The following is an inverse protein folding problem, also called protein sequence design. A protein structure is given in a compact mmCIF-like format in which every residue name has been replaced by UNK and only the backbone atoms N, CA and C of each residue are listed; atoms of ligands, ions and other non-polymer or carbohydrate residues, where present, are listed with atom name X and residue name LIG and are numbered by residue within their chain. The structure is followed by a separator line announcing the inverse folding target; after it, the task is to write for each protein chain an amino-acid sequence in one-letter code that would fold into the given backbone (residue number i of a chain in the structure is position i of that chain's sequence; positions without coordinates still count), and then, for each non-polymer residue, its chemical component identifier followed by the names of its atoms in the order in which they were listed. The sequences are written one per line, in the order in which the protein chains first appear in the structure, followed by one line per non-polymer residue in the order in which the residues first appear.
data_IF_426221556332
#
_entry.id   IF_426221556332
#
_cell.length_a   1.000
_cell.length_b   1.000
_cell.length_c   1.000
_cell.angle_alpha   90.00
_cell.angle_beta   90.00
_cell.angle_gamma   90.00
#
_symmetry.space_group_name_H-M   'P 1'
#
loop_
_entity.id
_entity.type
_entity.pdbx_description
1 polymer ?
#
# COMPACT_ATOMS: atom_id res chain seq x y z
N UNK A 1 33.66 2.45 22.62
CA UNK A 1 34.37 3.81 22.44
C UNK A 1 33.86 4.70 22.61
N UNK A 2 34.57 5.76 23.84
CA UNK A 2 34.37 6.51 24.73
C UNK A 2 33.44 7.81 24.28
N UNK A 3 32.18 7.96 24.39
CA UNK A 3 30.92 8.88 24.73
C UNK A 3 32.03 9.96 26.09
N UNK A 4 32.29 10.99 26.09
CA UNK A 4 32.40 11.79 26.49
C UNK A 4 31.00 12.80 26.60
N UNK A 5 30.62 13.19 27.88
CA UNK A 5 29.47 13.89 28.26
C UNK A 5 29.56 15.02 28.61
N UNK A 6 28.98 15.78 27.72
CA UNK A 6 29.04 17.23 28.04
C UNK A 6 28.35 17.90 29.00
N UNK A 7 27.98 18.84 29.78
CA UNK A 7 27.18 19.03 30.50
C UNK A 7 26.19 20.34 30.36
N UNK A 8 24.72 20.08 30.93
CA UNK A 8 23.48 20.86 30.83
C UNK A 8 23.88 22.24 31.99
N UNK A 9 23.99 23.28 31.38
CA UNK A 9 23.43 24.50 32.07
C UNK A 9 22.43 25.16 31.76
N UNK A 10 21.47 25.26 32.24
CA UNK A 10 19.40 25.97 31.96
C UNK A 10 20.12 27.37 32.29
N UNK A 11 20.04 28.71 31.01
CA UNK A 11 19.21 29.44 31.34
C UNK A 11 18.77 29.75 30.25
N UNK A 12 17.78 30.46 29.84
CA UNK A 12 17.35 31.38 28.84
C UNK A 12 16.87 30.89 27.07
N UNK A 13 15.56 31.32 27.08
CA UNK A 13 14.95 30.98 25.27
C UNK A 13 15.41 31.44 24.84
N UNK A 14 16.28 30.40 23.73
CA UNK A 14 16.53 31.58 22.66
C UNK A 14 17.18 30.17 21.53
N UNK A 15 16.95 29.05 20.59
CA UNK A 15 17.34 28.55 19.98
C UNK A 15 17.61 29.24 18.48
N UNK A 16 18.90 29.56 18.29
CA UNK A 16 19.42 29.60 16.61
C UNK A 16 20.03 27.97 16.82
N UNK A 17 19.68 28.23 15.34
CA UNK A 17 20.01 27.15 14.23
C UNK A 17 21.35 27.25 13.49
N UNK A 18 22.29 27.58 13.62
CA UNK A 18 23.95 26.98 12.79
C UNK A 18 23.71 26.18 11.72
N UNK A 19 23.42 26.39 10.50
CA UNK A 19 23.91 25.43 9.61
C UNK A 19 25.11 25.57 9.03
N UNK A 20 26.10 24.72 9.70
CA UNK A 20 27.54 25.47 8.44
C UNK A 20 27.70 24.40 7.18
N UNK A 21 27.78 24.72 5.98
CA UNK A 21 28.23 24.36 4.34
C UNK A 21 28.93 24.36 4.74
N UNK A 22 29.68 23.64 3.77
CA UNK A 22 31.23 23.61 3.36
C UNK A 22 30.93 24.45 1.96
N UNK A 23 32.24 24.78 2.20
CA UNK A 23 32.22 26.22 1.02
C UNK A 23 32.63 25.34 -1.07
N UNK A 24 32.21 25.74 -2.08
CA UNK A 24 32.49 25.46 -2.94
C UNK A 24 34.06 26.37 -3.51
N UNK A 25 35.13 25.85 -3.70
CA UNK A 25 36.17 26.45 -4.46
C UNK A 25 36.11 26.76 -5.41
N UNK A 26 35.93 28.31 -5.81
CA UNK A 26 36.31 28.61 -7.29
C UNK A 26 37.24 28.87 -7.77
N UNK A 27 36.83 28.55 -9.23
CA UNK A 27 37.60 29.25 -10.31
C UNK A 27 39.36 30.05 -9.71
N UNK A 28 40.32 29.83 -10.44
CA UNK A 28 41.41 31.04 -11.26
C UNK A 28 41.37 30.85 -12.56
N UNK A 29 40.93 31.66 -13.76
CA UNK A 29 41.52 31.97 -15.20
C UNK A 29 42.21 32.29 -15.01
N UNK A 30 42.99 32.05 -16.33
CA UNK A 30 44.18 32.86 -17.10
C UNK A 30 43.25 32.53 -19.10
N UNK A 31 43.33 33.59 -19.62
CA UNK A 31 43.88 34.06 -21.07
C UNK A 31 45.03 33.70 -21.67
N UNK A 32 44.58 33.13 -22.76
CA UNK A 32 45.06 34.13 -24.15
C UNK A 32 45.20 33.27 -25.61
N UNK A 33 44.93 33.36 -26.54
CA UNK A 33 44.81 33.29 -28.11
C UNK A 33 45.63 32.34 -28.66
N UNK A 34 45.48 32.07 -30.10
CA UNK A 34 45.49 31.12 -30.96
C UNK A 34 47.23 31.50 -31.43
N UNK A 35 47.19 29.89 -32.15
CA UNK A 35 48.19 29.84 -32.64
C UNK A 35 47.92 28.08 -33.70
N UNK A 36 47.70 28.25 -35.22
CA UNK A 36 48.59 27.28 -35.65
C UNK A 36 49.57 26.55 -35.95
N UNK A 37 49.53 25.33 -35.72
CA UNK A 37 50.78 24.79 -36.56
C UNK A 37 50.41 23.32 -36.74
N UNK A 38 50.65 22.83 -37.59
CA UNK A 38 50.47 21.45 -38.20
C UNK A 38 52.09 20.36 -38.06
N UNK A 39 52.42 19.17 -37.24
CA UNK A 39 53.33 18.75 -36.88
C UNK A 39 52.92 17.03 -36.82
N UNK A 40 53.31 16.02 -37.58
CA UNK A 40 53.50 14.94 -37.40
C UNK A 40 54.36 14.57 -36.13
N UNK A 41 54.45 13.92 -35.50
CA UNK A 41 54.88 12.47 -35.23
C UNK A 41 54.75 11.35 -34.62
N UNK A 42 54.56 9.94 -35.21
CA UNK A 42 54.22 9.06 -33.89
C UNK A 42 55.13 8.45 -32.96
N UNK A 43 54.38 8.05 -31.94
CA UNK A 43 55.08 7.72 -31.16
C UNK A 43 53.79 6.69 -29.92
N UNK A 44 54.04 4.82 -30.24
CA UNK A 44 53.30 3.83 -29.78
C UNK A 44 53.31 4.12 -27.90
N UNK A 45 52.16 4.15 -27.74
CA UNK A 45 52.15 3.95 -26.14
C UNK A 45 50.55 3.08 -26.08
N UNK A 46 50.90 1.95 -25.27
CA UNK A 46 50.05 0.59 -24.74
C UNK A 46 48.77 1.38 -23.99
N UNK A 47 47.53 1.77 -24.20
CA UNK A 47 46.64 2.35 -23.31
C UNK A 47 45.85 0.31 -23.01
N UNK A 48 46.59 0.21 -21.60
CA UNK A 48 45.32 -1.05 -21.14
C UNK A 48 44.08 -0.32 -20.78
N UNK A 49 43.28 -0.79 -21.44
CA UNK A 49 41.52 -0.16 -20.54
C UNK A 49 41.87 -0.86 -19.36
N UNK A 50 41.69 -0.32 -18.10
CA UNK A 50 40.94 -0.49 -16.62
C UNK A 50 39.16 -0.16 -17.16
N UNK A 51 39.07 -1.84 -16.83
CA UNK A 51 37.68 -1.73 -17.01
C UNK A 51 36.70 -1.39 -15.38
N UNK A 52 35.86 -0.25 -15.72
CA UNK A 52 35.52 -0.01 -14.20
C UNK A 52 34.20 -1.14 -14.54
N UNK A 53 33.71 -2.04 -13.53
CA UNK A 53 32.82 -3.04 -13.03
C UNK A 53 31.39 -2.14 -13.00
N UNK A 54 30.85 -2.00 -13.99
CA UNK A 54 29.16 -1.55 -13.91
C UNK A 54 28.35 -2.54 -13.43
N UNK A 55 28.72 -2.12 -11.97
CA UNK A 55 27.60 -2.89 -11.19
C UNK A 55 26.25 -2.78 -11.59
N UNK A 56 25.50 -4.09 -12.41
CA UNK A 56 24.11 -4.19 -12.93
C UNK A 56 23.61 -4.95 -11.89
N UNK A 57 22.50 -3.79 -10.99
CA UNK A 57 21.44 -4.19 -10.05
C UNK A 57 20.05 -4.81 -11.23
N UNK A 58 20.65 -6.19 -11.19
CA UNK A 58 19.31 -7.12 -12.46
C UNK A 58 18.31 -7.22 -10.75
N UNK A 59 17.00 -6.47 -11.04
CA UNK A 59 16.29 -6.95 -10.62
C UNK A 59 15.11 -8.09 -11.03
N UNK A 60 15.67 -9.35 -9.96
CA UNK A 60 14.96 -10.81 -10.79
C UNK A 60 13.46 -10.29 -10.26
N UNK A 61 12.77 -10.56 -11.15
CA UNK A 61 11.49 -10.13 -12.01
C UNK A 61 11.01 -11.94 -12.34
N UNK A 62 11.59 -12.55 -11.01
CA UNK A 62 11.00 -13.91 -11.20
C UNK A 62 9.82 -14.29 -10.73
N UNK A 63 8.87 -14.80 -11.47
CA UNK A 63 7.26 -14.96 -10.79
C UNK A 63 7.12 -16.15 -10.18
N UNK A 64 7.32 -15.70 -8.12
CA UNK A 64 7.27 -16.69 -7.90
C UNK A 64 5.59 -17.30 -8.09
N UNK A 65 5.29 -18.63 -7.22
CA UNK A 65 4.90 -19.25 -8.06
C UNK A 65 3.28 -19.30 -6.66
N UNK A 66 2.64 -17.92 -6.25
CA UNK A 66 1.60 -18.11 -5.38
C UNK A 66 0.85 -16.09 -5.89
N UNK A 67 -0.23 -16.35 -6.45
CA UNK A 67 -0.64 -15.29 -6.88
C UNK A 67 0.25 -13.99 -7.07
N UNK A 68 -0.29 -13.67 -8.41
CA UNK A 68 0.25 -11.69 -8.64
C UNK A 68 0.01 -11.07 -7.61
N UNK A 69 1.01 -10.68 -7.08
CA UNK A 69 0.86 -9.34 -6.17
C UNK A 69 1.03 -8.14 -7.10
N UNK A 70 0.62 -7.54 -7.64
CA UNK A 70 0.37 -6.18 -7.96
C UNK A 70 1.59 -5.68 -7.31
N UNK A 71 2.61 -5.00 -8.49
CA UNK A 71 4.18 -4.39 -8.00
C UNK A 71 3.56 -3.14 -6.95
N UNK A 72 2.41 -2.61 -7.44
CA UNK A 72 2.01 -1.34 -6.76
C UNK A 72 1.46 -1.50 -5.27
N UNK A 73 0.76 -2.34 -5.18
CA UNK A 73 0.60 -2.88 -3.71
C UNK A 73 1.87 -3.01 -3.21
N UNK A 74 3.44 -3.88 -3.93
CA UNK A 74 3.96 -4.07 -2.52
C UNK A 74 4.72 -2.89 -2.44
N UNK A 75 4.95 -2.02 -3.29
CA UNK A 75 5.31 -0.35 -2.93
C UNK A 75 4.65 0.15 -1.96
N UNK A 76 3.12 0.06 -2.22
CA UNK A 76 2.20 1.05 -1.08
C UNK A 76 2.54 0.56 0.25
N UNK A 77 2.82 -1.23 0.60
CA UNK A 77 2.90 -2.01 1.67
C UNK A 77 4.27 -1.66 2.46
N UNK A 78 5.52 -0.70 1.63
CA UNK A 78 6.22 -0.96 1.95
C UNK A 78 6.54 0.56 2.92
N UNK A 79 5.81 1.52 1.99
CA UNK A 79 5.41 2.65 2.53
C UNK A 79 4.46 2.74 3.91
N UNK A 80 3.86 1.93 4.09
CA UNK A 80 2.87 1.86 5.50
C UNK A 80 3.64 1.28 6.78
N UNK A 81 5.06 0.37 6.15
CA UNK A 81 5.80 0.05 7.12
C UNK A 81 7.06 -0.37 6.72
N UNK A 82 7.52 1.59 6.87
CA UNK A 82 9.21 1.13 6.48
C UNK A 82 10.33 0.22 7.50
N UNK A 83 10.96 -0.19 5.92
CA UNK A 83 12.05 -0.87 6.88
C UNK A 83 11.82 -2.53 7.14
N UNK A 84 10.79 -2.77 7.28
CA UNK A 84 9.78 -4.02 7.08
C UNK A 84 10.85 -5.34 6.78
N UNK A 85 10.91 -4.83 5.57
CA UNK A 85 12.14 -6.22 4.71
C UNK A 85 13.66 -6.10 5.77
N UNK A 86 13.92 -5.00 6.06
CA UNK A 86 15.19 -5.19 7.18
C UNK A 86 15.27 -5.95 7.89
N UNK A 87 14.44 -5.30 9.08
CA UNK A 87 13.91 -5.94 10.27
C UNK A 87 13.58 -7.67 10.42
N UNK A 88 12.79 -8.18 8.87
CA UNK A 88 12.57 -9.50 8.77
C UNK A 88 14.05 -10.36 8.31
N UNK A 89 14.95 -9.83 7.58
CA UNK A 89 16.63 -10.24 7.50
C UNK A 89 17.21 -10.27 8.65
N UNK A 90 16.80 -9.23 9.66
CA UNK A 90 17.57 -9.17 10.90
C UNK A 90 17.31 -10.44 11.61
N UNK A 91 15.59 -11.04 11.59
CA UNK A 91 15.19 -11.79 12.70
C UNK A 91 15.92 -13.49 11.67
N UNK A 92 15.94 -13.54 10.01
CA UNK A 92 16.25 -14.46 9.59
C UNK A 92 17.51 -14.81 9.93
N UNK A 93 18.52 -13.96 10.02
CA UNK A 93 20.12 -13.54 9.52
C UNK A 93 20.74 -14.34 11.63
N UNK A 94 19.73 -13.99 12.10
CA UNK A 94 19.76 -14.26 13.76
C UNK A 94 19.22 -15.53 13.99
N UNK A 95 18.08 -15.91 13.56
CA UNK A 95 17.78 -17.17 13.84
C UNK A 95 18.51 -17.91 12.86
N UNK A 96 19.56 -17.69 11.85
CA UNK A 96 20.27 -19.12 11.30
C UNK A 96 21.17 -19.00 11.98
N UNK A 97 22.33 -17.63 12.85
CA UNK A 97 23.17 -17.40 13.41
C UNK A 97 22.85 -18.57 14.84
N UNK A 98 22.08 -18.57 15.31
CA UNK A 98 21.93 -18.87 17.00
C UNK A 98 21.62 -20.18 16.75
N UNK A 99 21.03 -20.57 15.39
CA UNK A 99 21.02 -22.37 14.99
C UNK A 99 21.88 -22.85 14.23
N UNK A 100 23.07 -22.22 14.09
CA UNK A 100 24.32 -22.68 13.95
C UNK A 100 24.98 -23.09 15.33
N UNK A 101 25.02 -21.75 15.65
CA UNK A 101 25.55 -22.33 17.47
C UNK A 101 24.99 -23.00 17.87
N UNK A 102 23.67 -22.98 18.05
CA UNK A 102 23.26 -24.49 18.80
C UNK A 102 23.13 -25.56 18.58
N UNK A 103 23.48 -25.82 17.03
CA UNK A 103 24.09 -26.75 16.51
C UNK A 103 25.54 -27.36 17.06
N UNK A 104 26.93 -26.27 16.98
CA UNK A 104 28.04 -26.38 17.25
C UNK A 104 27.94 -26.89 18.53
N UNK A 105 27.58 -26.14 19.79
CA UNK A 105 27.01 -26.62 21.07
C UNK A 105 26.38 -27.82 21.45
N UNK A 106 25.18 -28.31 20.53
CA UNK A 106 24.62 -29.40 20.35
C UNK A 106 25.94 -30.56 20.47
N UNK A 107 26.39 -30.84 19.08
CA UNK A 107 27.79 -31.36 18.88
C UNK A 107 28.57 -31.55 19.98
N UNK A 108 29.47 -30.08 20.56
CA UNK A 108 29.96 -30.34 21.44
C UNK A 108 29.01 -31.12 23.17
N UNK A 109 27.97 -30.89 22.87
CA UNK A 109 27.40 -31.65 24.43
C UNK A 109 27.38 -32.59 24.05
N UNK A 110 26.98 -33.31 23.01
CA UNK A 110 26.95 -35.14 22.63
C UNK A 110 28.30 -35.65 22.67
N UNK A 111 29.64 -35.15 22.60
CA UNK A 111 30.75 -35.35 22.50
C UNK A 111 31.04 -35.41 24.51
N UNK A 112 31.01 -34.50 24.67
CA UNK A 112 31.38 -34.04 26.51
C UNK A 112 30.60 -34.63 27.02
N UNK A 113 29.22 -35.58 27.12
CA UNK A 113 28.33 -36.85 27.69
C UNK A 113 29.38 -38.00 27.24
N UNK A 114 30.03 -38.48 25.80
CA UNK A 114 30.07 -39.18 25.72
C UNK A 114 31.67 -39.63 26.52
N UNK A 115 32.83 -38.75 27.07
CA UNK A 115 33.38 -38.46 27.29
C UNK A 115 33.90 -38.33 28.68
N UNK A 116 34.02 -39.15 29.86
CA UNK A 116 34.13 -38.60 31.20
C UNK A 116 35.06 -36.88 31.27
N UNK A 117 35.99 -37.33 30.89
CA UNK A 117 37.40 -36.51 30.57
C UNK A 117 36.67 -34.86 30.30
N UNK A 118 35.98 -34.65 30.07
CA UNK A 118 35.24 -33.49 29.45
C UNK A 118 33.89 -32.97 30.28
N UNK A 119 33.72 -33.68 31.09
CA UNK A 119 32.71 -33.24 31.93
C UNK A 119 32.57 -32.14 32.38
N UNK A 120 33.68 -31.52 32.88
CA UNK A 120 33.69 -30.17 33.38
C UNK A 120 33.32 -28.69 32.31
N UNK A 121 33.39 -29.18 30.94
CA UNK A 121 32.79 -28.17 29.62
C UNK A 121 31.55 -28.48 29.67
N UNK A 122 30.96 -29.23 30.43
CA UNK A 122 29.51 -29.08 30.14
C UNK A 122 28.53 -27.78 30.56
N UNK A 123 28.45 -27.21 31.81
CA UNK A 123 27.42 -26.13 32.28
C UNK A 123 27.87 -25.04 31.04
N UNK A 124 28.75 -24.77 30.81
CA UNK A 124 29.24 -23.91 30.12
C UNK A 124 28.67 -23.88 28.56
N UNK A 125 28.68 -25.37 28.41
CA UNK A 125 28.26 -25.99 26.57
C UNK A 125 26.27 -25.91 27.02
N UNK A 126 26.41 -26.03 27.68
CA UNK A 126 24.57 -26.09 28.49
C UNK A 126 24.14 -24.76 28.49
N UNK A 127 25.00 -23.75 28.75
CA UNK A 127 24.15 -22.43 28.73
C UNK A 127 24.24 -21.76 27.51
N UNK A 128 25.17 -21.65 26.93
CA UNK A 128 25.91 -21.57 25.35
C UNK A 128 24.24 -22.30 24.51
N UNK A 129 24.02 -23.25 24.58
CA UNK A 129 22.94 -24.41 24.03
C UNK A 129 21.47 -23.37 24.23
N UNK A 130 21.28 -22.98 25.50
CA UNK A 130 20.55 -22.57 26.19
C UNK A 130 20.34 -21.03 25.52
N UNK A 131 21.08 -19.78 25.92
CA UNK A 131 21.26 -19.32 25.28
C UNK A 131 20.68 -19.32 23.32
N UNK A 132 21.19 -19.95 22.47
CA UNK A 132 20.56 -19.87 21.66
C UNK A 132 19.61 -20.60 21.39
N UNK A 133 19.07 -21.48 22.16
CA UNK A 133 17.35 -21.94 21.38
C UNK A 133 16.72 -20.64 22.27
N UNK A 134 17.07 -19.91 23.32
CA UNK A 134 16.20 -18.67 23.49
C UNK A 134 16.20 -17.84 22.15
N UNK A 135 17.16 -17.59 21.64
CA UNK A 135 17.32 -16.47 20.63
C UNK A 135 16.74 -17.07 19.37
N UNK A 136 16.96 -18.17 19.06
CA UNK A 136 15.60 -18.80 18.15
C UNK A 136 14.47 -18.75 18.45
N UNK A 137 14.09 -19.12 19.68
CA UNK A 137 12.92 -19.13 19.80
C UNK A 137 12.15 -17.96 19.28
N UNK A 138 12.59 -16.71 20.31
CA UNK A 138 12.15 -15.11 19.98
C UNK A 138 12.16 -14.89 18.74
N UNK A 139 12.90 -15.14 17.98
CA UNK A 139 13.38 -14.35 16.93
C UNK A 139 12.67 -14.98 15.59
N UNK A 140 11.88 -16.28 15.62
CA UNK A 140 10.99 -16.67 15.26
C UNK A 140 10.18 -16.55 15.53
N UNK A 141 9.21 -16.95 16.31
CA UNK A 141 7.89 -16.06 16.86
C UNK A 141 8.02 -14.35 16.12
N UNK A 142 8.80 -13.57 16.52
CA UNK A 142 8.75 -11.73 16.24
C UNK A 142 8.59 -12.40 14.39
N UNK A 143 9.26 -13.36 13.92
CA UNK A 143 9.54 -13.00 12.30
C UNK A 143 7.77 -14.39 11.92
N UNK A 144 7.19 -15.12 12.42
CA UNK A 144 6.07 -15.47 12.51
C UNK A 144 4.73 -14.78 12.32
N UNK A 145 4.67 -13.51 13.21
CA UNK A 145 4.20 -12.58 14.17
C UNK A 145 4.70 -11.40 12.71
N UNK A 146 5.71 -10.90 12.36
CA UNK A 146 5.38 -9.73 11.35
C UNK A 146 4.97 -10.87 9.85
N UNK A 147 5.10 -12.29 9.50
CA UNK A 147 4.53 -12.45 8.18
C UNK A 147 3.31 -12.61 8.31
N UNK A 148 2.86 -12.46 9.49
CA UNK A 148 1.45 -12.94 9.61
C UNK A 148 0.72 -11.80 9.31
N UNK A 149 1.23 -10.89 9.66
CA UNK A 149 0.64 -8.71 9.58
C UNK A 149 1.04 -8.65 7.79
N UNK A 150 1.99 -9.05 7.26
CA UNK A 150 2.70 -8.57 5.93
C UNK A 150 1.60 -9.37 5.00
N UNK A 151 1.51 -10.43 5.35
CA UNK A 151 0.14 -11.60 4.49
C UNK A 151 -1.12 -10.52 4.80
N UNK A 152 -1.29 -10.29 6.25
CA UNK A 152 -2.88 -9.83 5.84
C UNK A 152 -2.94 -8.25 4.86
N UNK A 153 -1.87 -7.31 5.40
CA UNK A 153 -1.70 -6.18 4.86
C UNK A 153 -1.87 -6.43 3.29
N UNK A 154 -0.92 -7.49 2.44
CA UNK A 154 -0.48 -7.52 1.60
C UNK A 154 -2.06 -8.09 0.57
N UNK A 155 -2.43 -8.72 1.46
CA UNK A 155 -3.78 -9.52 1.05
C UNK A 155 -5.01 -8.58 0.75
N UNK A 156 -4.57 -7.34 1.92
CA UNK A 156 -5.83 -6.10 2.03
C UNK A 156 -5.41 -5.10 0.75
N UNK A 157 -4.23 -5.08 0.47
CA UNK A 157 -3.73 -3.76 -0.40
C UNK A 157 -4.51 -4.50 -2.05
N UNK A 158 -4.06 -5.95 -2.14
CA UNK A 158 -4.33 -6.47 -3.54
C UNK A 158 -5.76 -6.44 -3.66
N UNK A 159 -6.74 -6.53 -2.70
CA UNK A 159 -8.11 -6.78 -3.24
C UNK A 159 -8.62 -4.84 -3.91
N UNK A 160 -8.16 -4.11 -2.74
CA UNK A 160 -8.32 -2.75 -2.86
C UNK A 160 -7.69 -2.26 -4.50
N UNK A 161 -6.15 -2.82 -4.81
CA UNK A 161 -5.44 -2.53 -5.88
C UNK A 161 -6.42 -3.11 -7.51
N UNK A 162 -6.78 -4.63 -6.97
CA UNK A 162 -7.79 -4.94 -7.99
C UNK A 162 -8.94 -3.97 -8.59
N UNK A 163 -9.93 -3.66 -7.23
CA UNK A 163 -11.00 -2.79 -7.31
C UNK A 163 -10.51 -1.61 -8.20
N UNK A 164 -9.82 -0.97 -8.19
CA UNK A 164 -8.97 0.18 -8.66
C UNK A 164 -8.68 -0.25 -10.23
N UNK A 165 -8.47 -1.27 -10.52
CA UNK A 165 -8.63 -1.75 -12.03
C UNK A 165 -9.80 -1.80 -12.89
N UNK A 166 -10.76 -1.83 -11.96
CA UNK A 166 -12.35 -2.26 -12.57
C UNK A 166 -12.74 -0.91 -12.96
N UNK A 167 -12.91 -1.16 -13.90
CA UNK A 167 -13.76 -0.15 -15.54
C UNK A 167 -15.08 0.07 -15.01
N UNK A 168 -15.52 1.40 -15.04
CA UNK A 168 -16.61 2.31 -14.92
C UNK A 168 -16.67 3.38 -16.17
N UNK A 169 -17.73 3.43 -16.47
CA UNK A 169 -18.38 4.19 -17.81
C UNK A 169 -18.90 5.16 -17.07
N UNK A 170 -18.44 6.60 -17.36
CA UNK A 170 -19.15 8.50 -16.88
C UNK A 170 -19.88 8.95 -18.14
N UNK A 171 -19.54 8.20 -19.38
CA UNK A 171 -20.55 8.69 -20.49
C UNK A 171 -20.37 7.41 -21.37
N UNK A 172 -21.70 7.26 -22.14
CA UNK A 172 -21.22 6.97 -23.26
C UNK A 172 -19.84 6.50 -24.41
N UNK A 173 -18.93 7.68 -24.25
CA UNK A 173 -17.98 7.38 -24.94
C UNK A 173 -16.14 7.20 -24.02
N UNK A 174 -16.77 7.30 -22.47
CA UNK A 174 -15.78 7.63 -21.60
C UNK A 174 -15.76 6.50 -20.72
N UNK A 175 -14.73 5.38 -21.10
CA UNK A 175 -14.27 4.68 -20.02
C UNK A 175 -13.23 4.60 -19.23
N UNK A 176 -13.53 4.61 -17.61
CA UNK A 176 -11.94 5.11 -17.08
C UNK A 176 -12.35 4.09 -16.18
N UNK A 177 -10.85 3.79 -15.66
CA UNK A 177 -11.00 2.84 -14.05
C UNK A 177 -11.22 3.25 -12.92
N UNK A 178 -11.48 2.42 -11.84
CA UNK A 178 -11.75 3.50 -10.28
C UNK A 178 -11.09 4.31 -9.66
N UNK A 179 -9.69 3.77 -10.24
CA UNK A 179 -8.41 4.63 -9.44
C UNK A 179 -8.34 5.63 -9.74
N UNK A 180 -9.12 6.16 -11.27
CA UNK A 180 -9.41 7.65 -11.56
C UNK A 180 -10.09 8.60 -10.65
N UNK A 181 -10.86 7.76 -9.86
CA UNK A 181 -11.33 8.76 -9.13
C UNK A 181 -11.21 9.32 -8.00
N UNK A 182 -9.78 8.60 -7.56
CA UNK A 182 -9.23 8.95 -6.63
C UNK A 182 -8.81 10.30 -6.22
N UNK A 183 -8.72 11.01 -5.20
CA UNK A 183 -9.16 12.71 -5.09
C UNK A 183 -10.09 13.80 -5.78
N UNK A 184 -11.13 12.65 -6.54
CA UNK A 184 -12.30 13.60 -6.89
C UNK A 184 -13.24 13.02 -6.48
N UNK A 185 -13.62 11.83 -6.15
CA UNK A 185 -15.16 11.59 -5.83
C UNK A 185 -14.78 10.10 -4.45
N UNK A 186 -16.03 10.10 -4.02
CA UNK A 186 -16.05 8.85 -3.42
C UNK A 186 -17.24 8.15 -4.12
N UNK A 187 -16.23 6.62 -4.07
CA UNK A 187 -17.76 5.57 -4.74
C UNK A 187 -18.27 4.93 -4.13
N UNK A 188 -19.32 4.84 -3.83
CA UNK A 188 -20.22 3.75 -2.91
C UNK A 188 -21.03 3.02 -4.39
N UNK A 189 -20.93 1.56 -4.15
CA UNK A 189 -20.92 0.38 -4.91
C UNK A 189 -22.39 -0.26 -4.11
N UNK A 190 -23.34 -0.10 -4.87
CA UNK A 190 -24.67 -0.92 -4.44
C UNK A 190 -24.57 -2.44 -5.15
N UNK A 191 -24.62 -3.57 -4.69
CA UNK A 191 -24.15 -4.59 -5.18
C UNK A 191 -25.42 -5.72 -4.80
N UNK A 192 -26.04 -6.09 -5.65
CA UNK A 192 -27.62 -7.67 -5.27
C UNK A 192 -28.61 -7.57 -6.32
N UNK A 193 -29.73 -7.67 -6.24
CA UNK A 193 -30.98 -7.76 -6.98
C UNK A 193 -31.35 -6.95 -7.58
N UNK A 194 -32.17 -6.44 -8.51
CA UNK A 194 -32.42 -5.40 -9.56
C UNK A 194 -33.48 -4.49 -8.22
N UNK A 195 -34.13 -5.40 -8.04
CA UNK A 195 -35.26 -4.85 -6.12
C UNK A 195 -34.40 -4.25 -5.36
N UNK A 196 -33.30 -4.93 -4.84
CA UNK A 196 -32.27 -3.95 -4.09
C UNK A 196 -31.89 -2.86 -3.88
N UNK A 197 -31.32 -2.78 -5.44
CA UNK A 197 -30.48 -1.40 -6.04
C UNK A 197 -31.38 -0.56 -6.23
N UNK A 198 -32.60 -0.76 -7.01
CA UNK A 198 -33.82 0.11 -7.19
C UNK A 198 -34.05 0.78 -5.65
N UNK A 199 -34.52 -0.04 -5.03
CA UNK A 199 -34.77 0.22 -3.07
C UNK A 199 -33.63 1.46 -2.82
N UNK A 200 -32.53 0.93 -2.81
CA UNK A 200 -31.17 1.70 -2.22
C UNK A 200 -31.18 2.45 -2.66
N UNK A 201 -31.06 3.04 -4.08
CA UNK A 201 -31.65 4.56 -4.71
C UNK A 201 -32.50 5.37 -4.39
N UNK A 202 -33.47 4.92 -3.93
CA UNK A 202 -34.68 5.43 -3.76
C UNK A 202 -34.33 6.04 -2.05
N UNK A 203 -34.19 5.49 -1.21
CA UNK A 203 -33.40 5.46 -0.07
C UNK A 203 -32.41 6.91 -0.40
N UNK A 204 -31.33 6.41 -1.11
CA UNK A 204 -30.74 8.07 -1.43
C UNK A 204 -31.19 9.17 -1.99
N UNK A 205 -32.21 9.36 -2.67
CA UNK A 205 -32.38 10.22 -3.43
C UNK A 205 -33.09 11.69 -2.78
N UNK A 206 -32.99 11.62 -1.28
CA UNK A 206 -33.91 12.62 -0.04
C UNK A 206 -32.29 13.34 0.28
N UNK A 207 -31.56 12.67 -0.15
CA UNK A 207 -29.99 12.95 0.30
C UNK A 207 -29.24 13.30 -0.68
N UNK A 208 -29.52 13.40 -1.86
CA UNK A 208 -28.84 13.20 -2.94
C UNK A 208 -28.24 14.50 -3.35
N UNK A 209 -28.50 15.71 -2.87
CA UNK A 209 -27.64 17.17 -2.72
C UNK A 209 -26.94 16.73 -1.76
N UNK A 210 -26.82 16.62 -1.01
CA UNK A 210 -25.90 16.55 0.39
C UNK A 210 -24.40 15.71 0.04
N UNK A 211 -25.10 14.39 -0.40
CA UNK A 211 -24.25 13.71 -1.12
C UNK A 211 -23.28 14.27 -2.20
N UNK A 212 -23.98 14.58 -3.46
CA UNK A 212 -22.87 15.46 -4.17
C UNK A 212 -22.20 16.24 -3.48
N UNK A 213 -22.72 17.50 -2.77
CA UNK A 213 -21.55 17.64 -2.32
C UNK A 213 -20.52 17.56 -1.12
N UNK A 214 -20.67 16.31 -0.88
CA UNK A 214 -19.54 15.32 -0.42
C UNK A 214 -19.01 14.84 -1.41
N UNK A 215 -18.97 14.78 -2.97
CA UNK A 215 -18.50 14.03 -4.04
C UNK A 215 -18.53 12.80 -4.16
N UNK A 216 -19.95 12.06 -3.31
CA UNK A 216 -20.10 10.50 -3.18
C UNK A 216 -20.83 10.38 -4.51
N UNK A 217 -20.33 9.51 -5.25
CA UNK A 217 -20.89 9.01 -6.99
C UNK A 217 -21.62 7.51 -6.80
N UNK A 218 -22.47 7.32 -6.78
CA UNK A 218 -22.96 5.70 -6.80
C UNK A 218 -22.92 4.74 -8.01
N UNK A 219 -22.56 3.57 -7.56
CA UNK A 219 -22.37 2.52 -8.70
C UNK A 219 -23.30 1.72 -8.36
N UNK A 220 -24.47 1.56 -9.22
CA UNK A 220 -25.27 -0.07 -9.23
C UNK A 220 -24.91 -1.00 -10.49
N UNK A 221 -24.90 -2.01 -9.46
CA UNK A 221 -24.36 -3.39 -9.93
C UNK A 221 -25.00 -4.29 -9.59
N UNK A 222 -25.79 -4.60 -10.57
CA UNK A 222 -27.02 -5.67 -10.53
C UNK A 222 -26.52 -7.39 -10.44
N UNK A 223 -27.05 -8.04 -9.95
CA UNK A 223 -26.54 -9.49 -9.84
C UNK A 223 -26.99 -10.41 -10.38
N UNK A 224 -28.83 -10.06 -10.84
CA UNK A 224 -29.41 -11.21 -11.57
C UNK A 224 -29.53 -11.13 -13.07
N UNK A 225 -28.89 -10.31 -13.53
CA UNK A 225 -28.48 -10.12 -15.14
C UNK A 225 -29.96 -9.70 -15.81
N UNK A 226 -29.96 -9.07 -14.92
CA UNK A 226 -31.63 -8.25 -15.14
C UNK A 226 -30.81 -6.62 -15.59
N UNK A 227 -31.33 -5.81 -16.24
CA UNK A 227 -30.74 -4.28 -16.19
C UNK A 227 -31.73 -3.27 -15.03
N UNK A 228 -31.32 -2.56 -14.07
CA UNK A 228 -31.78 -2.29 -13.22
C UNK A 228 -33.29 -1.13 -14.39
N UNK A 229 -34.82 -1.22 -13.93
CA UNK A 229 -35.50 -0.60 -14.72
C UNK A 229 -35.85 0.39 -13.97
N UNK A 230 -34.86 1.26 -13.30
CA UNK A 230 -35.08 2.65 -12.51
C UNK A 230 -36.24 3.64 -13.10
N UNK A 231 -37.17 2.86 -12.63
CA UNK A 231 -38.49 3.88 -13.19
C UNK A 231 -38.97 4.79 -11.86
N UNK A 232 -38.96 6.28 -12.39
CA UNK A 232 -39.19 6.99 -11.09
C UNK A 232 -40.62 7.85 -11.73
N UNK A 233 -41.51 7.32 -10.98
CA UNK A 233 -42.72 8.50 -11.13
C UNK A 233 -42.85 9.63 -11.25
N UNK A 234 -42.53 10.73 -12.26
CA UNK A 234 -42.17 12.37 -11.91
C UNK A 234 -42.24 12.67 -13.30
N UNK A 235 -43.15 13.64 -12.78
CA UNK A 235 -43.95 14.68 -14.13
C UNK A 235 -42.32 15.15 -15.09
N UNK A 236 -42.99 15.28 -16.63
CA UNK A 236 -42.14 15.59 -17.60
C UNK A 236 -41.17 16.32 -17.23
N UNK A 237 -40.75 17.69 -16.77
CA UNK A 237 -40.20 18.70 -16.02
C UNK A 237 -38.99 18.02 -14.95
N UNK A 238 -39.50 17.86 -13.57
CA UNK A 238 -38.74 16.85 -13.04
C UNK A 238 -37.57 15.47 -13.63
N UNK A 239 -38.57 15.07 -14.74
CA UNK A 239 -37.64 13.79 -15.33
C UNK A 239 -36.71 14.30 -16.18
N UNK A 240 -36.38 15.60 -16.76
CA UNK A 240 -35.09 15.91 -17.46
C UNK A 240 -33.93 16.95 -16.23
N UNK A 241 -34.67 17.40 -14.90
CA UNK A 241 -33.54 18.12 -14.17
C UNK A 241 -33.37 16.60 -13.16
N UNK A 242 -34.50 15.60 -13.22
CA UNK A 242 -33.44 14.11 -12.46
C UNK A 242 -32.54 13.60 -13.25
N UNK A 243 -33.18 13.37 -14.77
CA UNK A 243 -32.49 12.69 -15.82
C UNK A 243 -30.46 12.98 -15.75
N UNK A 244 -30.43 15.07 -15.79
CA UNK A 244 -29.43 15.39 -15.75
C UNK A 244 -28.50 15.18 -14.50
N UNK A 245 -29.50 15.22 -13.12
CA UNK A 245 -28.80 15.09 -12.07
C UNK A 245 -28.38 13.44 -11.80
N UNK A 246 -29.14 12.77 -12.37
CA UNK A 246 -28.67 11.21 -12.24
C UNK A 246 -27.39 10.83 -12.69
N UNK A 247 -27.61 11.55 -14.39
CA UNK A 247 -26.50 11.08 -15.29
C UNK A 247 -24.97 11.65 -14.29
N UNK A 248 -25.15 12.56 -13.27
CA UNK A 248 -23.70 13.49 -12.54
C UNK A 248 -23.28 12.28 -11.73
N UNK A 249 -24.36 12.04 -10.87
CA UNK A 249 -24.33 11.18 -9.84
C UNK A 249 -24.13 9.65 -9.79
N UNK A 250 -24.04 9.00 -10.97
CA UNK A 250 -24.29 7.52 -11.10
C UNK A 250 -23.06 7.06 -12.04
N UNK A 251 -22.94 6.18 -12.30
CA UNK A 251 -21.56 5.53 -12.97
C UNK A 251 -21.92 4.03 -13.09
N UNK A 252 -21.89 3.85 -14.31
CA UNK A 252 -22.07 1.92 -15.08
C UNK A 252 -21.30 1.51 -15.06
N UNK A 253 -21.08 -0.53 -14.27
CA UNK A 253 -20.33 -0.60 -14.47
C UNK A 253 -20.08 -1.47 -15.77
N UNK A 254 -18.71 -1.55 -16.63
CA UNK A 254 -18.87 -2.10 -18.21
C UNK A 254 -18.54 -3.68 -18.09
N UNK A 255 -17.54 -3.88 -17.41
CA UNK A 255 -17.29 -5.42 -17.46
C UNK A 255 -18.07 -6.24 -16.09
N UNK A 256 -19.02 -6.83 -16.86
CA UNK A 256 -20.11 -7.07 -15.35
C UNK A 256 -19.26 -8.49 -15.43
N UNK A 257 -18.44 -9.23 -15.33
CA UNK A 257 -17.70 -10.16 -15.36
C UNK A 257 -16.61 -9.97 -14.67
N UNK A 258 -15.52 -9.31 -14.72
CA UNK A 258 -14.41 -8.54 -13.84
C UNK A 258 -15.37 -8.03 -12.73
N UNK A 259 -16.56 -7.29 -12.37
CA UNK A 259 -16.93 -6.99 -11.43
C UNK A 259 -17.50 -7.85 -10.36
N UNK A 260 -18.53 -8.83 -10.87
CA UNK A 260 -18.94 -10.15 -10.48
C UNK A 260 -18.03 -10.93 -10.04
N UNK A 261 -16.65 -11.10 -10.48
CA UNK A 261 -15.70 -12.09 -10.04
C UNK A 261 -15.09 -11.17 -8.81
N UNK A 262 -14.72 -9.97 -8.76
CA UNK A 262 -14.47 -9.50 -7.42
C UNK A 262 -15.14 -9.30 -6.45
N UNK A 263 -16.73 -8.90 -6.57
CA UNK A 263 -17.18 -8.92 -5.78
C UNK A 263 -17.67 -10.51 -5.02
N UNK A 264 -17.86 -11.42 -5.79
CA UNK A 264 -17.99 -12.60 -5.37
C UNK A 264 -16.67 -13.49 -4.47
N UNK A 265 -15.35 -13.37 -4.74
CA UNK A 265 -14.07 -12.79 -3.94
C UNK A 265 -14.24 -12.15 -3.04
N UNK A 266 -15.10 -11.02 -2.88
CA UNK A 266 -15.00 -10.54 -1.57
C UNK A 266 -15.92 -10.98 -0.64
N UNK A 267 -17.47 -11.25 -0.96
CA UNK A 267 -18.35 -12.26 -0.49
C UNK A 267 -18.04 -13.72 0.19
N UNK A 268 -17.02 -13.72 -0.31
CA UNK A 268 -16.47 -15.59 -0.25
C UNK A 268 -15.04 -15.14 0.85
N UNK A 269 -14.69 -14.15 1.12
CA UNK A 269 -13.13 -14.18 1.69
C UNK A 269 -14.22 -13.35 3.02
N UNK A 270 -15.16 -12.78 3.07
CA UNK A 270 -15.94 -11.99 4.31
C UNK A 270 -17.05 -13.03 4.97
N UNK A 271 -17.08 -14.26 4.29
CA UNK A 271 -18.27 -15.42 4.96
C UNK A 271 -19.29 -14.83 4.48
N UNK A 272 -19.95 -13.91 3.41
CA UNK A 272 -21.31 -13.82 3.43
C UNK A 272 -21.70 -14.93 1.76
N UNK A 273 -23.10 -14.87 1.84
CA UNK A 273 -23.43 -15.82 0.64
C UNK A 273 -23.44 -14.92 -0.15
N UNK A 274 -23.43 -16.11 -1.18
CA UNK A 274 -23.18 -14.94 -3.06
C UNK A 274 -24.80 -13.95 -3.45
N UNK A 275 -25.64 -14.54 -2.85
CA UNK A 275 -26.80 -14.00 -3.00
C UNK A 275 -27.44 -13.00 -2.16
N UNK A 276 -26.14 -13.04 -1.48
CA UNK A 276 -26.68 -11.47 -0.51
C UNK A 276 -26.78 -9.96 -1.02
N UNK A 277 -27.14 -9.19 -0.86
CA UNK A 277 -27.30 -7.84 -1.49
C UNK A 277 -26.04 -7.25 -0.70
N UNK A 278 -24.94 -6.40 -0.66
CA UNK A 278 -23.47 -5.75 -0.35
C UNK A 278 -23.15 -4.51 -1.00
N UNK A 279 -23.48 -3.69 0.20
CA UNK A 279 -22.50 -1.98 -0.23
C UNK A 279 -21.18 -2.19 -0.31
N UNK A 280 -20.71 -1.15 -0.78
CA UNK A 280 -19.58 -0.95 -0.35
C UNK A 280 -19.09 0.49 -0.51
N UNK A 281 -18.25 1.58 0.40
CA UNK A 281 -18.33 2.83 0.68
C UNK A 281 -16.41 2.83 0.17
N UNK A 282 -16.77 3.49 -0.55
CA UNK A 282 -14.94 3.86 -0.95
C UNK A 282 -14.36 5.20 -0.44
N UNK A 283 -13.05 5.88 0.23
CA UNK A 283 -12.88 7.08 0.71
C UNK A 283 -12.23 7.55 -0.56
N UNK A 284 -11.91 9.23 -0.68
CA UNK A 284 -11.44 10.21 -1.76
C UNK A 284 -10.04 9.26 -2.22
N UNK A 285 -9.24 8.76 -0.98
CA UNK A 285 -8.46 7.98 -1.56
C UNK A 285 -8.63 6.54 -2.19
N UNK A 286 -9.49 6.14 -2.54
CA UNK A 286 -9.87 4.61 -3.49
C UNK A 286 -9.72 3.75 -2.50
N UNK A 287 -9.59 3.97 -1.06
CA UNK A 287 -9.70 2.79 -0.54
C UNK A 287 -11.56 2.47 0.02
N UNK A 288 -11.51 1.35 0.92
CA UNK A 288 -12.31 0.74 1.18
C UNK A 288 -12.44 1.35 2.58
N UNK A 289 -13.76 2.02 2.78
CA UNK A 289 -13.68 3.05 4.22
C UNK A 289 -14.95 1.92 5.33
N UNK A 290 -15.84 1.30 4.14
CA UNK A 290 -16.79 0.57 5.08
C UNK A 290 -17.41 -0.32 3.89
N UNK A 291 -18.10 -1.68 4.27
CA UNK A 291 -18.70 -2.63 3.95
C UNK A 291 -19.56 -3.44 4.04
N UNK A 292 -20.37 -4.03 3.77
CA UNK A 292 -21.74 -4.78 4.91
C UNK A 292 -22.36 -5.42 3.97
N UNK A 293 -23.65 -5.85 4.52
CA UNK A 293 -25.15 -6.58 4.03
C UNK A 293 -26.07 -5.71 4.11
N UNK A 294 -27.26 -5.60 3.59
CA UNK A 294 -27.94 -4.63 3.14
C UNK A 294 -27.31 -3.59 2.63
N UNK A 295 -28.11 -2.56 2.54
CA UNK A 295 -28.25 -1.20 2.22
C UNK A 295 -27.57 -0.04 2.71
N UNK A 296 -26.52 0.43 1.76
CA UNK A 296 -25.71 1.91 2.23
C UNK A 296 -26.12 2.45 3.50
N UNK A 297 -25.40 3.05 4.61
CA UNK A 297 -26.27 4.10 5.82
C UNK A 297 -26.17 5.26 4.97
N UNK A 298 -26.56 5.68 4.13
CA UNK A 298 -27.17 6.94 3.51
C UNK A 298 -26.74 8.65 4.64
N UNK A 299 -27.33 8.27 5.68
CA UNK A 299 -27.70 9.31 6.38
C UNK A 299 -26.15 9.39 7.63
N UNK A 300 -25.86 8.12 7.29
CA UNK A 300 -23.82 8.12 8.32
C UNK A 300 -22.98 8.71 6.91
N UNK A 301 -23.22 8.62 6.05
CA UNK A 301 -22.19 9.06 4.81
C UNK A 301 -22.42 10.52 4.70
N UNK A 302 -23.98 10.71 5.01
CA UNK A 302 -23.88 12.37 5.13
C UNK A 302 -23.19 13.33 6.30
N UNK A 303 -23.41 12.70 6.98
CA UNK A 303 -23.41 13.08 8.65
C UNK A 303 -21.53 13.19 8.59
N UNK A 304 -20.94 11.96 8.51
CA UNK A 304 -19.50 11.90 8.33
C UNK A 304 -18.36 12.42 7.64
N UNK A 305 -19.04 12.74 6.45
CA UNK A 305 -18.10 12.61 4.86
C UNK A 305 -17.82 14.16 5.21
N UNK A 306 -16.66 14.81 5.06
CA UNK A 306 -16.54 15.94 4.74
C UNK A 306 -16.96 16.31 3.18
N UNK A 307 -17.44 17.73 3.18
CA UNK A 307 -17.89 18.40 1.98
C UNK A 307 -16.36 18.93 0.74
N UNK A 308 -16.42 17.70 -0.77
CA UNK A 308 -15.41 18.24 -1.52
C UNK A 308 -15.16 19.81 -2.24
N UNK A 309 -15.88 20.61 -1.65
CA UNK A 309 -16.03 21.72 -2.04
C UNK A 309 -15.50 22.55 -0.98
N UNK A 310 -14.10 23.04 -1.37
CA UNK A 310 -13.64 24.24 0.12
C UNK A 310 -12.52 24.00 0.03
N UNK A 311 -11.69 24.94 1.30
CA UNK A 311 -10.00 25.29 1.76
C UNK A 311 -9.82 23.35 1.91
N UNK A 312 -10.56 22.48 1.53
CA UNK A 312 -9.82 21.17 2.48
C UNK A 312 -9.57 20.24 1.24
N UNK A 313 -9.78 20.65 -0.60
CA UNK A 313 -9.07 20.04 -1.40
C UNK A 313 -7.40 20.18 -1.41
N UNK A 314 -6.80 18.37 -0.88
CA UNK A 314 -5.73 18.52 -1.29
C UNK A 314 -4.88 18.14 -0.08
N UNK A 315 -5.26 19.10 1.08
CA UNK A 315 -4.17 17.86 2.52
C UNK A 315 -4.64 17.06 3.39
N UNK A 316 -6.39 16.70 3.60
CA UNK A 316 -6.64 16.26 4.20
C UNK A 316 -7.75 15.24 3.38
N UNK A 317 -7.54 15.28 2.02
CA UNK A 317 -7.83 13.82 1.41
C UNK A 317 -8.21 11.97 1.81
N UNK A 318 -7.30 11.95 2.61
CA UNK A 318 -7.31 11.11 3.29
C UNK A 318 -7.98 10.68 4.37
N UNK A 319 -8.02 11.95 5.12
CA UNK A 319 -8.14 11.81 6.53
C UNK A 319 -9.85 11.59 5.98
N UNK A 320 -10.73 10.73 5.98
CA UNK A 320 -12.19 10.29 5.73
C UNK A 320 -12.88 10.30 7.46
N UNK A 321 -12.28 10.19 8.53
CA UNK A 321 -12.32 10.51 10.18
C UNK A 321 -12.94 8.67 10.15
N UNK A 322 -12.59 8.04 11.46
CA UNK A 322 -12.62 6.79 12.05
C UNK A 322 -14.11 6.28 11.12
N UNK A 323 -13.96 4.81 10.74
CA UNK A 323 -14.79 4.13 10.42
C UNK A 323 -15.67 3.43 11.71
#
# INVERSE_FOLDING_TARGET
MAFAFGSLTLHSNTFYLTITTPTPISLNLFRTNNVMFCGRNSLSSSHQRCSIPTIVCSSSNKPSPSSQISSTAKIRSEVLSPFRSVRMFFYIAFIASAGLGGLIATTQLIGALANSSRASEIPDTLKNLGIDLGAVSLFAFLYFQENKSKNAQVARLSREENLSNLKLRVDEKRIIPVSSFRGIARLVICAGPASYVTESFKLSEPLTESLLDRGVLVVPFVTDGNSPTLEFEESEELKQLGARRKRLWQLAPVFISEWSEWINQQKKMAGVSSESPVYLSLRLDGRVRGSGVGYPPWNALVAQLPPVKGMWTGLLDGFDGRV
#
